data_IF_754906415531
#
_entry.id   IF_754906415531
#
_cell.length_a   1.000
_cell.length_b   1.000
_cell.length_c   1.000
_cell.angle_alpha   90.00
_cell.angle_beta   90.00
_cell.angle_gamma   90.00
#
_symmetry.space_group_name_H-M   'P 1'
#
loop_
_entity.id
_entity.type
_entity.pdbx_description
1 polymer ?
#
# COMPACT_ATOMS: atom_id res chain seq x y z
N UNK A 1 17.14 6.34 -10.30
CA UNK A 1 16.34 7.08 -10.09
C UNK A 1 15.01 7.09 -11.27
N UNK A 2 16.25 7.68 -12.75
CA UNK A 2 16.08 7.93 -14.18
C UNK A 2 15.05 6.67 -14.27
N UNK A 3 15.21 5.50 -14.61
CA UNK A 3 14.86 4.29 -15.04
C UNK A 3 13.33 3.98 -14.21
N UNK A 4 13.83 4.16 -12.80
CA UNK A 4 12.43 4.13 -11.59
C UNK A 4 11.74 4.83 -12.38
N UNK A 5 11.75 6.51 -12.77
CA UNK A 5 11.09 7.29 -12.79
C UNK A 5 10.23 6.92 -14.41
N UNK A 6 10.80 6.65 -15.03
CA UNK A 6 10.31 5.93 -16.46
C UNK A 6 9.51 4.89 -16.37
N UNK A 7 9.69 3.62 -16.09
CA UNK A 7 8.69 2.72 -15.69
C UNK A 7 7.52 3.33 -14.53
N UNK A 8 7.79 3.77 -14.22
CA UNK A 8 6.49 4.46 -12.90
C UNK A 8 5.73 5.36 -13.59
N UNK A 9 6.14 6.06 -14.07
CA UNK A 9 5.29 7.71 -15.17
C UNK A 9 4.09 6.47 -16.50
N UNK A 10 5.14 5.58 -17.45
CA UNK A 10 4.67 4.89 -18.22
C UNK A 10 3.68 3.91 -17.46
N UNK A 11 3.77 3.41 -16.90
CA UNK A 11 2.21 2.55 -15.73
C UNK A 11 1.61 3.11 -15.33
N UNK A 12 1.50 4.37 -14.86
CA UNK A 12 0.44 5.34 -14.56
C UNK A 12 -0.14 5.78 -15.57
N UNK A 13 0.11 6.26 -16.43
CA UNK A 13 -0.29 6.87 -17.49
C UNK A 13 -1.04 5.52 -17.89
N UNK A 14 -0.54 4.26 -18.30
CA UNK A 14 -1.76 3.13 -19.17
C UNK A 14 -2.51 3.05 -18.24
N UNK A 15 -2.44 2.69 -16.72
CA UNK A 15 -3.62 2.34 -16.03
C UNK A 15 -4.70 4.08 -15.97
N UNK A 16 -4.29 5.18 -16.21
CA UNK A 16 -5.09 6.20 -16.17
C UNK A 16 -6.18 6.28 -18.19
N UNK A 17 -4.96 6.30 -18.67
CA UNK A 17 -5.75 6.00 -20.33
C UNK A 17 -6.72 4.68 -20.34
N UNK A 18 -6.23 3.59 -19.43
CA UNK A 18 -7.38 2.23 -19.50
C UNK A 18 -8.37 3.02 -18.56
N UNK A 19 -8.79 3.68 -17.44
CA UNK A 19 -9.63 3.99 -16.57
C UNK A 19 -10.40 5.14 -17.52
N UNK A 20 -9.93 6.08 -18.36
CA UNK A 20 -10.14 7.01 -19.23
C UNK A 20 -11.52 6.39 -20.14
N UNK A 21 -10.85 5.20 -21.00
CA UNK A 21 -11.58 4.53 -21.92
C UNK A 21 -12.48 3.62 -21.76
N UNK A 22 -12.58 3.03 -20.36
CA UNK A 22 -13.69 2.56 -19.75
C UNK A 22 -15.05 3.27 -19.27
N UNK A 23 -14.79 4.82 -19.05
CA UNK A 23 -16.00 6.00 -18.86
C UNK A 23 -15.87 6.09 -20.07
N UNK A 24 -15.41 6.05 -21.90
CA UNK A 24 -16.14 6.65 -22.80
C UNK A 24 -15.59 8.12 -22.88
N UNK A 25 -14.00 8.35 -22.13
CA UNK A 25 -13.69 9.82 -22.01
C UNK A 25 -12.18 9.68 -22.78
N UNK A 26 -12.00 10.69 -23.80
CA UNK A 26 -10.87 10.46 -24.50
C UNK A 26 -9.72 11.26 -23.35
N UNK A 27 -8.51 10.86 -23.44
CA UNK A 27 -7.75 11.08 -22.34
C UNK A 27 -6.45 12.06 -23.32
N UNK A 28 -6.52 13.09 -23.11
CA UNK A 28 -5.11 14.19 -23.36
C UNK A 28 -4.15 14.34 -22.88
N UNK A 29 -4.66 14.04 -21.52
CA UNK A 29 -3.91 14.10 -20.34
C UNK A 29 -3.37 13.55 -19.73
N UNK A 30 -3.63 12.26 -19.86
CA UNK A 30 -3.28 10.93 -19.01
C UNK A 30 -1.66 10.62 -18.95
N UNK A 31 -0.74 11.23 -20.07
CA UNK A 31 0.52 10.94 -19.95
C UNK A 31 1.49 12.09 -18.89
N UNK A 32 0.89 13.44 -18.84
CA UNK A 32 0.78 14.49 -18.16
C UNK A 32 0.90 14.18 -16.43
N UNK A 33 -0.57 13.61 -16.35
CA UNK A 33 -1.24 12.97 -15.27
C UNK A 33 0.33 11.90 -15.04
N UNK A 34 0.08 11.11 -15.08
CA UNK A 34 1.58 10.19 -15.19
C UNK A 34 2.46 10.29 -14.50
N UNK A 35 2.87 11.36 -15.76
CA UNK A 35 4.35 11.84 -15.18
C UNK A 35 4.20 12.77 -13.77
N UNK A 36 3.13 13.63 -13.44
CA UNK A 36 3.50 14.57 -12.67
C UNK A 36 2.73 13.40 -11.08
N UNK A 37 2.22 12.22 -11.31
CA UNK A 37 1.99 11.36 -10.04
C UNK A 37 3.14 10.21 -9.74
N UNK A 38 4.10 10.27 -11.02
CA UNK A 38 5.58 9.37 -10.88
C UNK A 38 6.59 10.54 -10.06
N UNK A 39 6.48 11.56 -9.95
CA UNK A 39 7.52 12.54 -9.72
C UNK A 39 6.67 12.90 -8.21
N UNK A 40 5.80 12.70 -8.16
CA UNK A 40 5.49 12.84 -6.52
C UNK A 40 5.75 11.59 -6.14
N UNK A 41 6.00 10.71 -6.17
CA UNK A 41 5.71 8.99 -5.97
C UNK A 41 7.23 9.47 -5.16
N UNK A 42 8.69 9.67 -6.43
CA UNK A 42 9.77 10.01 -6.36
C UNK A 42 10.25 10.85 -5.14
N UNK A 43 9.22 11.82 -4.85
CA UNK A 43 9.81 13.10 -4.01
C UNK A 43 9.54 12.54 -2.47
N UNK A 44 8.41 11.42 -2.51
CA UNK A 44 8.41 10.99 -1.07
C UNK A 44 9.07 10.15 -0.80
N UNK A 45 9.98 9.44 -1.58
CA UNK A 45 11.12 8.69 -1.38
C UNK A 45 11.99 8.82 0.12
N UNK A 46 12.72 10.06 0.40
CA UNK A 46 13.01 10.05 1.62
C UNK A 46 12.32 10.12 2.67
N UNK A 47 10.89 10.43 2.81
CA UNK A 47 9.99 10.26 4.12
C UNK A 47 10.09 8.80 4.06
N UNK A 48 9.55 8.13 2.88
CA UNK A 48 9.03 6.44 2.98
C UNK A 48 10.00 5.81 3.81
N UNK A 49 11.50 6.85 3.36
CA UNK A 49 12.30 5.63 3.74
C UNK A 49 12.72 5.60 5.14
N UNK A 50 11.87 7.20 5.88
CA UNK A 50 12.14 7.20 7.58
C UNK A 50 11.12 6.45 8.09
N UNK A 51 9.54 6.41 7.28
CA UNK A 51 8.80 5.52 8.06
C UNK A 51 9.15 3.96 8.22
N UNK A 52 9.78 3.07 6.89
CA UNK A 52 9.86 2.75 6.86
C UNK A 52 11.04 1.95 7.72
N UNK A 53 12.19 2.50 8.34
CA UNK A 53 12.68 2.29 8.82
C UNK A 53 12.55 2.28 10.53
N UNK A 54 11.32 3.06 10.69
CA UNK A 54 10.75 3.05 12.27
C UNK A 54 10.33 1.61 12.33
N UNK A 55 9.42 1.41 10.79
CA UNK A 55 8.68 0.15 10.95
C UNK A 55 9.76 -1.30 11.24
N UNK A 56 11.28 -1.15 10.29
CA UNK A 56 11.97 -2.60 10.72
C UNK A 56 12.64 -2.38 12.67
N UNK A 57 12.69 -1.02 12.78
CA UNK A 57 13.14 -0.54 14.28
C UNK A 57 11.83 -1.51 15.03
N UNK A 58 10.38 -1.36 14.71
CA UNK A 58 9.56 -2.01 15.71
C UNK A 58 9.34 -3.35 15.62
N UNK A 59 9.63 -3.55 14.58
CA UNK A 59 9.90 -5.38 14.24
C UNK A 59 11.12 -5.27 15.20
N UNK A 60 11.83 -5.21 14.82
CA UNK A 60 13.30 -5.79 15.55
C UNK A 60 13.36 -5.66 16.82
N UNK A 61 12.75 -4.79 17.54
CA UNK A 61 12.82 -4.20 19.22
C UNK A 61 11.84 -5.35 19.93
N UNK A 62 10.81 -5.78 18.72
CA UNK A 62 9.28 -6.55 19.28
C UNK A 62 9.52 -7.93 19.49
N UNK A 63 10.87 -8.37 18.49
CA UNK A 63 10.84 -9.84 18.22
C UNK A 63 12.12 -10.10 18.97
N UNK A 64 12.41 -11.25 19.63
CA UNK A 64 13.25 -11.71 20.57
C UNK A 64 13.89 -12.28 19.76
N UNK A 65 13.27 -12.97 18.69
CA UNK A 65 14.09 -14.05 17.70
C UNK A 65 14.84 -13.46 16.81
N UNK A 66 14.53 -11.91 16.33
CA UNK A 66 15.41 -11.36 15.02
C UNK A 66 16.50 -11.05 16.09
N UNK A 67 17.71 -11.56 15.11
CA UNK A 67 19.00 -11.39 15.10
C UNK A 67 19.57 -9.99 14.60
N UNK A 68 19.23 -9.30 13.36
CA UNK A 68 19.21 -8.09 13.29
C UNK A 68 18.36 -7.48 12.20
N UNK A 69 18.36 -6.05 12.09
CA UNK A 69 17.60 -5.51 11.08
C UNK A 69 17.80 -5.80 9.31
N UNK A 70 18.83 -6.51 9.38
CA UNK A 70 18.86 -6.91 8.10
C UNK A 70 18.42 -8.68 7.84
N UNK A 71 17.91 -8.94 8.97
CA UNK A 71 17.11 -10.23 8.60
C UNK A 71 15.31 -9.75 8.81
N UNK A 72 15.29 -9.02 9.34
CA UNK A 72 14.12 -8.41 9.23
C UNK A 72 13.30 -7.73 7.69
N UNK A 73 14.34 -7.09 7.33
CA UNK A 73 14.44 -6.59 6.03
C UNK A 73 14.24 -7.76 5.04
N UNK A 74 15.02 -8.50 4.68
CA UNK A 74 15.17 -9.79 4.19
C UNK A 74 14.03 -10.79 4.15
N UNK A 75 13.71 -11.08 5.55
CA UNK A 75 12.83 -12.21 5.40
C UNK A 75 10.84 -12.13 6.35
N UNK A 76 11.19 -11.04 6.57
CA UNK A 76 9.84 -10.82 7.47
C UNK A 76 8.56 -10.61 6.05
N UNK A 77 7.43 -11.15 6.14
CA UNK A 77 6.69 -11.58 4.77
C UNK A 77 6.17 -9.37 5.74
N UNK A 78 5.49 -9.91 6.84
CA UNK A 78 4.86 -8.60 7.79
C UNK A 78 5.60 -7.31 6.71
N UNK A 79 6.95 -7.10 6.82
CA UNK A 79 7.68 -6.05 6.27
C UNK A 79 7.29 -5.76 4.85
N UNK A 80 7.43 -7.22 4.29
CA UNK A 80 7.06 -6.56 2.49
C UNK A 80 6.11 -6.16 2.35
N UNK A 81 5.04 -6.88 3.25
CA UNK A 81 3.44 -6.39 2.66
C UNK A 81 3.13 -4.67 2.98
N UNK A 82 4.14 -4.36 4.30
CA UNK A 82 3.23 -3.01 4.67
C UNK A 82 4.75 -2.08 3.88
N UNK A 83 5.59 -2.47 2.95
CA UNK A 83 6.15 -1.55 2.38
C UNK A 83 5.82 -1.18 0.68
N UNK A 84 4.82 -2.13 0.58
CA UNK A 84 4.34 -2.32 -0.53
C UNK A 84 2.49 -1.66 -0.61
N UNK A 85 2.43 -1.80 0.40
CA UNK A 85 1.11 -0.93 1.09
C UNK A 85 1.11 0.66 1.33
N UNK A 86 2.83 0.95 1.62
CA UNK A 86 3.15 2.55 2.02
C UNK A 86 3.13 2.97 0.63
N UNK A 87 3.83 2.48 0.03
CA UNK A 87 4.10 3.03 -1.28
C UNK A 87 2.77 2.83 -2.48
N UNK A 88 2.12 1.88 -2.01
CA UNK A 88 0.53 2.21 -2.84
C UNK A 88 -0.11 2.75 -2.44
N UNK A 89 -0.42 3.31 -1.50
CA UNK A 89 -1.24 4.66 -0.40
C UNK A 89 -0.86 5.34 -0.60
N UNK A 90 0.38 5.90 -1.25
CA UNK A 90 0.86 7.15 -1.95
C UNK A 90 0.37 7.47 -3.25
N UNK A 91 -0.04 5.97 -4.07
CA UNK A 91 -0.79 6.38 -5.79
C UNK A 91 -1.98 6.17 -5.26
N UNK A 92 -2.51 5.77 -4.59
CA UNK A 92 -3.84 5.95 -3.83
C UNK A 92 -4.38 7.12 -3.31
N UNK A 93 -3.56 7.92 -2.90
CA UNK A 93 -3.74 9.44 -2.08
C UNK A 93 -3.56 10.19 -3.78
N UNK A 94 -2.95 10.35 -4.37
CA UNK A 94 -2.87 10.66 -5.90
C UNK A 94 -3.86 10.61 -6.54
N UNK A 95 -4.75 9.60 -6.68
CA UNK A 95 -5.78 9.10 -6.87
C UNK A 95 -5.22 8.33 -8.72
N UNK A 96 -4.45 7.41 -8.33
CA UNK A 96 -3.90 6.78 -9.29
C UNK A 96 -4.92 5.29 -9.08
N UNK A 97 -5.63 5.01 -10.13
CA UNK A 97 -6.77 4.17 -10.57
C UNK A 97 -6.07 2.75 -10.72
N UNK A 98 -6.42 1.91 -9.96
CA UNK A 98 -6.56 0.48 -10.32
C UNK A 98 -5.24 -0.31 -9.59
N UNK A 99 -4.04 0.55 -10.09
CA UNK A 99 -2.77 0.38 -9.82
C UNK A 99 -2.17 0.18 -8.24
N UNK A 100 -2.84 1.05 -7.27
CA UNK A 100 -2.57 0.71 -6.00
C UNK A 100 -3.06 -0.43 -5.33
N UNK A 101 -4.46 -1.27 -6.15
CA UNK A 101 -4.91 -2.09 -5.74
C UNK A 101 -4.42 -3.39 -6.21
N UNK A 102 -4.18 -3.61 -7.42
CA UNK A 102 -2.74 -4.46 -8.24
C UNK A 102 -1.99 -4.65 -7.00
N UNK A 103 -0.98 -3.57 -6.91
CA UNK A 103 0.21 -3.54 -6.07
C UNK A 103 -0.11 -4.38 -4.32
N UNK A 104 -1.19 -4.28 -3.73
CA UNK A 104 -1.05 -4.80 -2.48
C UNK A 104 -1.96 -6.04 -2.94
N UNK A 105 -3.02 -6.42 -3.53
CA UNK A 105 -3.22 -7.56 -4.27
C UNK A 105 -1.90 -8.63 -4.43
N UNK A 106 -1.05 -8.05 -5.51
CA UNK A 106 0.32 -8.88 -5.40
C UNK A 106 1.00 -9.29 -3.81
N UNK A 107 1.45 -8.36 -3.67
CA UNK A 107 1.83 -8.43 -1.32
C UNK A 107 0.83 -9.76 -0.92
N UNK A 108 -0.24 -9.59 -1.21
CA UNK A 108 -1.71 -10.46 -0.40
C UNK A 108 -1.21 -11.93 -0.70
N UNK A 109 -1.17 -11.80 -2.43
CA UNK A 109 -1.18 -13.20 -2.74
C UNK A 109 0.86 -13.82 -2.33
N UNK A 110 1.72 -13.07 -2.00
CA UNK A 110 2.68 -13.51 -1.77
C UNK A 110 3.01 -13.94 -0.56
N UNK A 111 2.18 -13.16 0.86
CA UNK A 111 2.25 -13.03 2.40
C UNK A 111 1.07 -13.20 2.76
N UNK A 112 0.10 -13.97 2.67
CA UNK A 112 -1.26 -13.86 3.39
C UNK A 112 -1.98 -12.36 3.72
N UNK A 113 -1.46 -12.01 3.70
CA UNK A 113 -1.97 -10.08 4.46
C UNK A 113 -2.53 -9.51 3.40
N UNK A 114 -3.80 -8.93 3.64
CA UNK A 114 -4.38 -8.03 2.89
C UNK A 114 -4.44 -7.02 3.58
N UNK A 115 -3.60 -5.52 3.04
CA UNK A 115 -3.92 -4.36 3.44
C UNK A 115 -4.69 -3.81 2.07
N UNK A 116 -5.91 -3.39 2.63
CA UNK A 116 -6.31 -2.18 1.27
C UNK A 116 -5.55 -0.96 1.47
N UNK A 117 -4.84 -0.02 0.21
CA UNK A 117 -4.23 0.91 0.22
C UNK A 117 -4.70 2.17 0.54
N UNK A 118 -6.61 2.05 0.76
CA UNK A 118 -7.09 3.38 1.65
C UNK A 118 -6.58 3.40 2.82
N UNK A 119 -6.21 2.39 3.74
CA UNK A 119 -6.16 2.39 4.68
C UNK A 119 -5.00 3.49 5.59
N UNK A 120 -5.28 4.17 6.55
CA UNK A 120 -4.45 5.27 7.38
C UNK A 120 -3.68 4.36 8.31
N UNK A 121 -2.26 4.25 8.83
CA UNK A 121 -1.48 3.52 8.85
C UNK A 121 -0.52 4.52 9.31
N UNK A 122 -0.38 4.69 10.84
CA UNK A 122 0.68 5.18 11.28
C UNK A 122 2.26 4.74 11.06
N UNK A 123 3.00 5.35 12.06
CA UNK A 123 4.25 4.94 12.23
C UNK A 123 4.98 3.52 13.34
N UNK A 124 5.79 2.75 13.26
CA UNK A 124 6.39 1.79 14.16
C UNK A 124 5.22 0.90 13.47
N UNK A 125 4.72 0.75 12.57
CA UNK A 125 3.59 -0.38 12.67
C UNK A 125 4.23 -1.87 11.98
N UNK A 126 3.77 -3.04 13.20
CA UNK A 126 4.36 -4.32 12.72
C UNK A 126 3.16 -5.97 12.77
N UNK A 127 3.50 -6.37 11.83
CA UNK A 127 2.57 -7.12 11.42
C UNK A 127 3.21 -8.55 11.73
N UNK A 128 3.07 -9.24 12.62
CA UNK A 128 3.85 -10.85 13.28
C UNK A 128 3.19 -11.40 12.79
N UNK A 129 4.03 -12.63 11.89
CA UNK A 129 3.65 -14.16 11.55
C UNK A 129 2.49 -13.32 10.08
N UNK A 130 1.70 -13.24 10.73
CA UNK A 130 0.78 -12.13 9.11
C UNK A 130 -0.61 -12.69 8.55
N UNK A 131 0.04 -13.94 8.58
CA UNK A 131 -1.53 -15.11 7.59
C UNK A 131 -2.79 -14.43 8.15
N UNK A 132 -3.37 -14.04 6.98
CA UNK A 132 -4.80 -14.13 7.29
C UNK A 132 -5.13 -12.82 7.66
N UNK A 133 -4.31 -11.97 8.06
CA UNK A 133 -4.43 -10.31 8.31
C UNK A 133 -5.17 -9.90 7.19
N UNK A 134 -6.29 -9.13 7.43
CA UNK A 134 -7.19 -7.78 6.76
C UNK A 134 -7.37 -6.96 7.20
N UNK A 135 -7.35 -5.88 6.83
CA UNK A 135 -6.89 -4.03 6.62
C UNK A 135 -7.69 -4.05 5.65
N UNK A 136 -9.01 -2.93 6.36
CA UNK A 136 -10.15 -2.65 5.14
C UNK A 136 -9.77 -1.10 5.02
N UNK A 137 -10.74 -0.82 3.97
CA UNK A 137 -10.05 0.70 3.40
C UNK A 137 -9.86 1.71 4.52
N UNK A 138 -11.35 1.54 4.92
CA UNK A 138 -11.55 2.77 6.26
C UNK A 138 -10.66 2.70 7.49
N UNK A 139 -10.06 1.82 7.69
CA UNK A 139 -9.29 1.56 9.15
C UNK A 139 -8.53 2.52 9.28
N UNK A 140 -8.12 3.07 10.95
CA UNK A 140 -7.23 4.01 10.95
C UNK A 140 -6.43 3.21 11.94
N UNK A 141 -5.56 2.83 11.91
CA UNK A 141 -4.29 2.78 12.98
C UNK A 141 -3.28 3.73 13.26
N UNK A 142 -3.27 4.01 14.52
CA UNK A 142 -2.44 4.97 15.19
C UNK A 142 -0.40 4.39 15.05
N UNK A 143 0.36 5.21 15.67
CA UNK A 143 0.90 4.79 15.78
C UNK A 143 1.81 3.61 16.86
N UNK A 144 2.70 3.03 16.72
CA UNK A 144 3.32 1.88 17.38
C UNK A 144 2.02 0.45 18.02
N UNK A 145 1.26 0.41 16.69
CA UNK A 145 0.60 -0.97 17.11
C UNK A 145 1.57 -1.95 16.70
N UNK A 146 1.14 -3.34 17.22
CA UNK A 146 1.30 -4.49 16.08
C UNK A 146 0.31 -5.29 16.35
N UNK A 147 0.08 -6.16 15.28
CA UNK A 147 -0.84 -7.56 15.30
C UNK A 147 -0.25 -8.24 14.98
N UNK A 148 -1.13 -9.56 14.70
CA UNK A 148 -1.15 -10.99 14.81
C UNK A 148 -1.39 -11.93 13.84
N UNK A 149 -1.36 -12.90 13.54
CA UNK A 149 -2.05 -13.22 12.30
C UNK A 149 -3.50 -13.27 12.71
N UNK A 150 -4.26 -13.93 11.53
CA UNK A 150 -6.09 -13.64 11.65
C UNK A 150 -6.39 -12.46 11.90
N UNK A 151 -5.65 -11.33 11.88
CA UNK A 151 -6.22 -10.08 12.93
C UNK A 151 -7.22 -9.26 11.78
N UNK A 152 -8.06 -9.16 12.02
CA UNK A 152 -9.35 -8.43 11.03
C UNK A 152 -9.41 -6.97 11.58
N UNK A 153 -9.13 -5.76 10.67
CA UNK A 153 -9.05 -4.79 10.79
C UNK A 153 -10.00 -3.62 9.73
N UNK A 154 -11.67 -3.76 10.04
CA UNK A 154 -12.74 -3.56 8.86
C UNK A 154 -14.29 -3.66 9.36
N UNK A 155 -14.53 -3.67 8.26
CA UNK A 155 -16.15 -3.50 8.36
C UNK A 155 -16.79 -5.13 9.27
N UNK A 156 -17.35 -4.97 10.22
CA UNK A 156 -17.36 -6.85 10.78
C UNK A 156 -18.83 -7.44 9.47
N UNK A 157 -19.34 -6.57 8.94
CA UNK A 157 -20.82 -6.36 8.00
C UNK A 157 -20.90 -5.36 7.73
N UNK A 158 -21.37 -5.83 6.24
CA UNK A 158 -22.01 -4.73 5.10
C UNK A 158 -23.41 -5.21 4.91
N UNK A 159 -24.43 -3.96 5.44
CA UNK A 159 -25.40 -4.05 4.67
C UNK A 159 -25.65 -4.68 3.50
N UNK A 160 -26.82 -5.12 3.31
CA UNK A 160 -27.17 -5.65 1.82
C UNK A 160 -26.73 -4.88 0.67
N UNK A 161 -27.19 -3.35 0.64
CA UNK A 161 -26.97 -2.50 -0.53
C UNK A 161 -25.68 -1.69 0.03
N UNK A 162 -24.81 -2.30 0.68
CA UNK A 162 -23.68 -1.80 0.73
C UNK A 162 -22.61 -1.28 -0.10
N UNK A 163 -23.06 -2.38 -1.15
CA UNK A 163 -22.00 -2.13 -2.76
C UNK A 163 -22.73 -1.35 -3.63
N UNK A 164 -24.20 -0.36 -3.44
CA UNK A 164 -24.48 0.56 -3.84
C UNK A 164 -24.35 1.75 -3.69
N UNK A 165 -24.79 1.83 -2.00
CA UNK A 165 -24.23 3.07 -1.03
C UNK A 165 -23.45 3.44 -1.45
N UNK A 166 -21.86 2.79 -1.19
CA UNK A 166 -20.35 2.88 -1.14
C UNK A 166 -20.00 3.16 -3.07
N UNK A 167 -20.44 3.40 -3.63
CA UNK A 167 -20.22 3.03 -4.83
C UNK A 167 -20.39 4.10 -5.63
N UNK A 168 -20.84 5.14 -4.93
CA UNK A 168 -22.05 6.71 -5.05
C UNK A 168 -20.89 7.63 -5.94
#
# INVERSE_FOLDING_TARGET
>A
ISQLYDILSNQIAHVMRHDCLRYGQTCSECETRGHNAALNVIRKIPELRLILAEDIKGAFEGDPAAKSHDEVIFSYPGLYAITVYRIAHILFNLNVPQLPRIMTEQAHSMTGIDIHPGAKIGERFVIDHGTGVVIGETSVIGDNVRIYQNVTIGAVSLPPNAGIELRG
#
